data_IF_421570090060
#
_entry.id   IF_421570090060
#
_cell.length_a   1.000
_cell.length_b   1.000
_cell.length_c   1.000
_cell.angle_alpha   90.00
_cell.angle_beta   90.00
_cell.angle_gamma   90.00
#
_symmetry.space_group_name_H-M   'P 1'
#
loop_
_entity.id
_entity.type
_entity.pdbx_description
1 polymer ?
#
# COMPACT_ATOMS: atom_id res chain seq x y z
N UNK A 1 -8.07 6.80 -8.16
CA UNK A 1 -7.54 6.03 -6.92
C UNK A 1 -8.70 4.80 -6.14
N UNK A 2 -8.80 3.85 -7.28
CA UNK A 2 -9.46 2.59 -6.99
C UNK A 2 -9.24 1.85 -5.61
N UNK A 3 -9.54 1.60 -4.97
CA UNK A 3 -9.21 0.55 -3.85
C UNK A 3 -9.83 -0.99 -3.51
N UNK A 4 -8.53 -1.51 -3.61
CA UNK A 4 -8.87 -2.99 -4.12
C UNK A 4 -8.46 -4.51 -1.94
N UNK A 5 -9.81 -4.86 -1.91
CA UNK A 5 -9.24 -5.58 -0.81
C UNK A 5 -9.04 -6.92 -0.82
N UNK A 6 -7.95 -7.54 0.07
CA UNK A 6 -7.77 -9.09 -0.51
C UNK A 6 -7.61 -9.33 0.88
N UNK A 7 -7.31 -10.44 1.07
CA UNK A 7 -7.39 -11.29 2.77
C UNK A 7 -5.62 -11.32 3.28
N UNK A 8 -4.84 -11.16 1.95
CA UNK A 8 -3.41 -11.57 2.38
C UNK A 8 -2.34 -10.89 1.14
N UNK A 9 -1.58 -9.74 1.76
CA UNK A 9 -0.16 -9.83 0.49
C UNK A 9 1.23 -10.51 0.87
N UNK A 10 1.40 -11.24 0.25
CA UNK A 10 2.38 -12.16 -0.16
C UNK A 10 3.93 -11.29 -0.19
N UNK A 11 4.03 -9.98 -0.30
CA UNK A 11 5.22 -9.55 -1.12
C UNK A 11 5.69 -8.59 0.01
N UNK A 12 6.98 -8.45 0.15
CA UNK A 12 7.42 -7.62 1.01
C UNK A 12 7.75 -6.07 1.16
N UNK A 13 7.84 -5.61 1.76
CA UNK A 13 7.70 -3.69 2.22
C UNK A 13 9.14 -3.29 1.20
N UNK A 14 8.68 -2.69 0.11
CA UNK A 14 10.66 -2.39 -0.77
C UNK A 14 11.17 -1.77 -0.03
N UNK A 15 11.05 -1.18 1.34
CA UNK A 15 11.59 -0.27 1.65
C UNK A 15 12.69 -0.93 3.05
N UNK A 16 11.82 -2.09 3.33
CA UNK A 16 12.39 -2.25 4.67
C UNK A 16 12.26 -4.00 4.84
N UNK A 17 12.20 -4.69 3.76
CA UNK A 17 11.48 -6.57 3.65
C UNK A 17 10.78 -6.84 4.55
N UNK A 18 9.84 -5.71 5.42
CA UNK A 18 8.70 -6.47 6.00
C UNK A 18 7.69 -7.08 5.67
N UNK A 19 6.92 -7.57 6.43
CA UNK A 19 5.48 -7.70 6.05
C UNK A 19 4.59 -7.10 5.04
N UNK A 20 4.09 -7.26 3.73
CA UNK A 20 3.70 -6.09 2.74
C UNK A 20 1.68 -5.56 3.24
N UNK A 21 1.59 -4.73 3.47
CA UNK A 21 0.24 -4.59 3.93
C UNK A 21 -0.73 -4.11 3.12
N UNK A 22 -0.26 -3.28 2.18
CA UNK A 22 -0.45 -1.87 0.87
C UNK A 22 0.07 -2.38 -0.35
N UNK A 23 -0.07 -2.16 -1.27
CA UNK A 23 0.65 -2.72 -2.64
C UNK A 23 -0.08 -1.54 -3.61
N UNK A 24 0.97 -0.61 -4.17
CA UNK A 24 0.47 0.89 -4.55
C UNK A 24 0.76 0.57 -6.05
N UNK A 25 0.02 0.61 -7.26
CA UNK A 25 0.21 0.86 -8.46
C UNK A 25 0.35 2.44 -9.17
N UNK A 26 1.70 2.73 -10.04
CA UNK A 26 2.30 3.68 -10.26
C UNK A 26 0.97 4.20 -11.78
N UNK A 27 0.97 5.41 -12.01
CA UNK A 27 0.64 5.20 -13.26
C UNK A 27 1.12 5.39 -14.71
N UNK A 28 3.20 5.53 -14.18
CA UNK A 28 3.87 5.13 -15.32
C UNK A 28 4.50 3.82 -15.42
N UNK A 29 3.44 2.78 -14.99
CA UNK A 29 3.53 1.43 -14.68
C UNK A 29 4.73 0.69 -13.41
N UNK A 30 4.38 -0.37 -12.88
CA UNK A 30 5.51 -0.86 -11.97
C UNK A 30 4.35 -0.37 -10.45
N UNK A 31 4.69 -1.43 -9.81
CA UNK A 31 4.29 -0.94 -8.42
C UNK A 31 5.45 -0.80 -7.18
N UNK A 32 4.35 -0.88 -6.04
CA UNK A 32 5.13 -0.63 -4.52
C UNK A 32 4.23 -1.32 -3.76
N UNK A 33 5.35 -2.04 -2.90
CA UNK A 33 4.83 -2.93 -1.52
C UNK A 33 5.25 -2.00 0.00
N UNK A 34 4.35 -1.88 0.46
CA UNK A 34 4.89 -1.55 1.83
C UNK A 34 4.33 -1.89 2.96
N UNK A 35 4.94 -1.89 4.28
CA UNK A 35 4.21 -2.48 5.23
C UNK A 35 3.86 -1.48 5.86
N UNK A 36 2.98 -2.11 7.36
CA UNK A 36 2.27 -1.14 7.85
C UNK A 36 2.78 0.02 8.74
N UNK A 37 3.47 0.11 8.87
CA UNK A 37 4.12 1.57 9.03
C UNK A 37 4.92 2.34 8.38
N UNK A 38 5.74 2.10 7.28
CA UNK A 38 5.96 2.46 5.91
C UNK A 38 4.33 3.07 4.95
N UNK A 39 3.86 2.45 5.38
CA UNK A 39 2.59 2.90 4.36
C UNK A 39 1.40 3.85 5.29
N UNK A 40 1.69 4.18 6.66
CA UNK A 40 1.45 5.31 7.56
C UNK A 40 2.25 6.25 6.83
N UNK A 41 3.80 6.07 7.33
CA UNK A 41 5.05 7.00 7.33
C UNK A 41 4.52 7.92 5.74
N UNK A 42 4.40 7.26 4.80
CA UNK A 42 4.00 7.79 3.20
C UNK A 42 3.03 7.35 2.68
N UNK A 43 1.47 8.08 3.71
CA UNK A 43 0.52 7.98 3.24
C UNK A 43 -0.39 9.02 2.49
N UNK A 44 0.13 10.31 2.60
CA UNK A 44 -0.09 11.33 1.43
C UNK A 44 0.41 11.12 -0.01
N UNK A 45 1.80 10.97 0.14
CA UNK A 45 2.93 10.58 -1.01
C UNK A 45 2.02 8.97 -1.99
N UNK A 46 1.49 8.27 -1.02
CA UNK A 46 1.08 7.06 -1.29
C UNK A 46 -0.72 7.17 -2.19
N UNK A 47 -1.17 8.97 -1.40
CA UNK A 47 -2.60 8.63 -1.91
C UNK A 47 -2.06 9.75 -3.32
N UNK A 48 -1.77 10.30 -3.42
CA UNK A 48 -1.31 11.49 -4.56
C UNK A 48 -0.37 10.80 -5.85
N UNK A 49 0.14 9.55 -5.74
CA UNK A 49 1.32 9.07 -7.01
C UNK A 49 0.62 7.50 -7.00
N UNK A 50 -0.64 6.93 -6.51
CA UNK A 50 -0.70 6.25 -6.59
C UNK A 50 -2.02 6.03 -7.35
N UNK A 51 -2.35 5.34 -9.06
CA UNK A 51 -3.54 5.23 -9.38
C UNK A 51 -4.53 3.98 -9.04
N UNK A 52 -4.33 3.38 -7.87
CA UNK A 52 -4.39 2.65 -7.38
C UNK A 52 -4.35 1.50 -6.44
N UNK A 53 -4.78 1.18 -5.47
CA UNK A 53 -4.37 0.31 -4.47
C UNK A 53 -4.81 -1.07 -4.12
N UNK A 54 -3.99 -2.12 -3.84
CA UNK A 54 -4.60 -2.97 -3.15
C UNK A 54 -4.27 -3.16 -1.65
N UNK A 55 -5.01 -3.38 -0.58
CA UNK A 55 -5.20 -3.34 0.92
C UNK A 55 -5.57 -4.46 1.24
N UNK A 56 -4.83 -5.12 2.08
CA UNK A 56 -4.68 -6.41 2.82
C UNK A 56 -5.50 -6.03 3.93
N UNK A 57 -6.93 -6.98 4.09
CA UNK A 57 -7.85 -6.73 5.19
C UNK A 57 -7.27 -6.58 6.73
N UNK A 58 -7.56 -5.63 7.37
CA UNK A 58 -7.60 -5.11 8.76
C UNK A 58 -6.54 -4.05 8.78
N UNK A 59 -5.86 -4.08 7.55
CA UNK A 59 -5.09 -2.97 7.43
C UNK A 59 -5.99 -1.36 7.14
N UNK A 60 -5.58 -0.62 7.60
CA UNK A 60 -6.25 1.15 7.85
C UNK A 60 -5.45 1.49 8.06
N UNK A 61 -5.57 2.78 7.25
CA UNK A 61 -4.63 4.44 7.50
C UNK A 61 -5.48 5.43 7.83
N UNK A 62 -6.44 4.90 9.04
CA UNK A 62 -7.45 5.51 9.77
C UNK A 62 -8.43 6.07 8.61
N UNK A 63 -9.64 5.56 9.05
CA UNK A 63 -10.99 7.19 9.46
C UNK A 63 -10.95 7.61 10.62
N UNK A 64 -11.48 8.92 10.53
CA UNK A 64 -12.08 9.10 11.72
C UNK A 64 -13.36 8.41 11.87
#
# INVERSE_FOLDING_TARGET
MTLTLTAELTERCDRCGAAGKVRAFLPAGGDLTFCGHHAHSHTDTIRTSADWVVIETGFSWGAI
#
